data_IF_805603646391
#
_entry.id   IF_805603646391
#
_cell.length_a   1.000
_cell.length_b   1.000
_cell.length_c   1.000
_cell.angle_alpha   90.00
_cell.angle_beta   90.00
_cell.angle_gamma   90.00
#
_symmetry.space_group_name_H-M   'P 1'
#
loop_
_entity.id
_entity.type
_entity.pdbx_description
1 polymer ?
#
# COMPACT_ATOMS: atom_id res chain seq x y z
N UNK A 1 -82.31 -6.50 -23.91
CA UNK A 1 -81.47 -5.55 -23.83
C UNK A 1 -80.14 -6.01 -23.09
N UNK A 2 -79.10 -5.89 -23.96
CA UNK A 2 -77.64 -6.50 -23.69
C UNK A 2 -77.01 -5.36 -22.96
N UNK A 3 -76.69 -5.99 -21.43
CA UNK A 3 -75.42 -5.11 -20.53
C UNK A 3 -74.13 -5.13 -21.23
N UNK A 4 -73.83 -3.75 -20.79
CA UNK A 4 -72.64 -3.55 -21.21
C UNK A 4 -71.01 -3.79 -19.99
N UNK A 5 -70.56 -4.55 -20.85
CA UNK A 5 -69.17 -4.63 -19.58
C UNK A 5 -67.94 -4.05 -20.40
N UNK A 6 -67.87 -2.88 -19.62
CA UNK A 6 -66.55 -2.31 -19.43
C UNK A 6 -64.75 -2.95 -19.70
N UNK A 7 -64.15 -3.13 -20.52
CA UNK A 7 -62.55 -3.31 -20.16
C UNK A 7 -61.86 -2.62 -19.63
N UNK A 8 -61.91 -3.21 -18.03
CA UNK A 8 -60.96 -2.66 -17.42
C UNK A 8 -59.50 -3.23 -17.55
N UNK A 9 -58.40 -3.28 -17.44
CA UNK A 9 -56.93 -3.43 -17.60
C UNK A 9 -56.14 -4.45 -18.49
N UNK A 10 -55.78 -3.95 -19.12
CA UNK A 10 -54.52 -3.80 -20.13
C UNK A 10 -53.32 -2.55 -20.18
N UNK A 11 -52.95 -2.27 -18.87
CA UNK A 11 -52.30 -0.63 -18.86
C UNK A 11 -51.21 -1.03 -17.92
N UNK A 12 -50.39 -1.98 -17.37
CA UNK A 12 -49.41 -1.71 -16.83
C UNK A 12 -48.38 -3.21 -16.70
N UNK A 13 -47.94 -3.62 -17.85
CA UNK A 13 -46.44 -4.56 -18.15
C UNK A 13 -45.66 -3.65 -18.87
N UNK A 14 -45.18 -2.85 -19.16
CA UNK A 14 -43.93 -2.68 -19.75
C UNK A 14 -43.17 -1.16 -19.20
N UNK A 15 -43.26 -0.95 -17.74
CA UNK A 15 -42.08 0.31 -16.92
C UNK A 15 -41.70 -0.07 -16.10
N UNK A 16 -41.15 -1.52 -15.86
CA UNK A 16 -40.62 -2.11 -14.88
C UNK A 16 -39.16 -2.49 -14.98
N UNK A 17 -38.43 -1.68 -16.44
CA UNK A 17 -36.79 -2.20 -16.53
C UNK A 17 -36.02 -0.82 -16.92
N UNK A 18 -36.37 0.22 -16.42
CA UNK A 18 -35.75 0.99 -16.43
C UNK A 18 -34.89 1.97 -15.59
N UNK A 19 -34.80 0.97 -13.92
CA UNK A 19 -34.50 0.92 -12.84
C UNK A 19 -32.99 0.52 -12.21
N UNK A 20 -32.56 -0.43 -12.71
CA UNK A 20 -31.31 -1.48 -12.14
C UNK A 20 -30.09 -0.77 -13.12
N UNK A 21 -29.65 0.52 -13.02
CA UNK A 21 -28.34 0.57 -12.98
C UNK A 21 -27.39 0.03 -11.65
N UNK A 22 -27.04 -0.88 -11.77
CA UNK A 22 -25.93 -1.90 -10.94
C UNK A 22 -25.00 -0.83 -10.66
N UNK A 23 -24.80 -0.14 -10.09
CA UNK A 23 -23.40 0.69 -9.41
C UNK A 23 -22.84 -0.71 -9.47
N UNK A 24 -21.26 -0.66 -10.32
CA UNK A 24 -20.55 -1.79 -10.34
C UNK A 24 -19.70 -1.13 -9.21
N UNK A 25 -19.60 -1.74 -8.27
CA UNK A 25 -18.40 -1.95 -7.20
C UNK A 25 -17.40 -1.80 -7.67
N UNK A 26 -16.29 -0.87 -8.14
CA UNK A 26 -14.92 -1.24 -8.67
C UNK A 26 -14.04 -2.18 -7.82
N UNK A 27 -13.68 -2.83 -8.43
CA UNK A 27 -12.67 -4.06 -7.01
C UNK A 27 -11.86 -3.05 -6.67
N UNK A 28 -11.47 -2.84 -5.09
CA UNK A 28 -10.98 -2.31 -4.64
C UNK A 28 -9.63 -2.67 -5.34
N UNK A 29 -8.69 -1.95 -5.63
CA UNK A 29 -7.35 -1.90 -5.90
C UNK A 29 -6.90 -2.43 -4.66
N UNK A 30 -5.70 -3.46 -4.73
CA UNK A 30 -4.53 -3.44 -3.88
C UNK A 30 -3.75 -2.38 -4.11
N UNK A 31 -3.43 -1.97 -3.15
CA UNK A 31 -2.74 -0.88 -2.36
C UNK A 31 -1.32 -1.71 -1.80
N UNK A 32 -0.30 -2.02 -3.09
CA UNK A 32 0.83 -3.20 -2.52
C UNK A 32 1.40 -2.38 -1.71
N UNK A 33 1.84 -0.67 -1.60
CA UNK A 33 2.77 0.05 -0.90
C UNK A 33 2.54 0.09 0.70
N UNK A 34 0.72 0.08 0.77
CA UNK A 34 0.55 0.25 1.83
C UNK A 34 0.22 -1.07 2.91
N UNK A 35 0.13 -2.13 1.66
CA UNK A 35 0.61 -3.75 2.04
C UNK A 35 1.72 -3.70 3.02
N UNK A 36 2.93 -3.51 2.27
CA UNK A 36 4.35 -3.43 2.26
C UNK A 36 4.36 -2.33 3.73
N UNK A 37 3.90 -1.56 3.81
CA UNK A 37 4.09 -0.87 4.84
C UNK A 37 3.65 -1.44 6.43
N UNK A 38 2.50 -1.82 6.16
CA UNK A 38 1.77 -2.62 7.38
C UNK A 38 2.43 -3.57 8.07
N UNK A 39 2.78 -4.55 6.98
CA UNK A 39 3.26 -5.48 6.98
C UNK A 39 4.84 -5.63 7.73
N UNK A 40 5.78 -4.76 7.36
CA UNK A 40 6.89 -4.26 7.49
C UNK A 40 7.73 -3.17 8.46
N UNK A 41 7.02 -2.41 8.08
CA UNK A 41 7.46 -1.25 8.83
C UNK A 41 6.43 -0.17 9.98
N UNK A 42 5.24 -0.64 9.94
CA UNK A 42 4.40 -0.39 10.70
C UNK A 42 4.44 -0.63 12.37
N UNK A 43 5.39 -1.55 12.90
CA UNK A 43 5.58 -2.41 13.90
C UNK A 43 6.84 -0.95 14.73
N UNK A 44 7.11 -0.29 13.51
CA UNK A 44 8.10 0.55 14.45
C UNK A 44 7.59 2.12 14.05
N UNK A 45 7.44 2.48 12.67
CA UNK A 45 6.78 3.66 12.27
C UNK A 45 5.48 4.05 12.49
N UNK A 46 4.77 3.01 13.04
CA UNK A 46 3.43 3.43 13.23
C UNK A 46 2.48 3.18 12.36
N UNK A 47 1.08 2.97 12.16
CA UNK A 47 0.65 2.91 11.03
C UNK A 47 0.17 4.25 10.40
N UNK A 48 0.52 5.29 10.83
CA UNK A 48 0.26 6.70 10.18
C UNK A 48 1.59 6.94 9.76
N UNK A 49 2.66 6.44 10.12
CA UNK A 49 3.99 6.65 10.11
C UNK A 49 4.57 7.51 10.57
N UNK A 50 4.00 8.10 11.71
CA UNK A 50 4.87 9.06 12.46
C UNK A 50 5.87 9.29 13.55
N UNK A 51 6.17 7.35 13.42
CA UNK A 51 7.51 6.83 14.09
C UNK A 51 6.96 6.21 15.68
N UNK A 52 5.71 6.18 15.65
CA UNK A 52 4.94 5.73 17.05
C UNK A 52 4.65 4.29 17.04
N UNK A 53 5.69 3.28 16.36
CA UNK A 53 4.90 2.12 16.49
C UNK A 53 5.16 1.31 17.68
N UNK A 54 4.01 0.30 17.83
CA UNK A 54 4.49 -0.55 19.37
C UNK A 54 5.98 -0.65 19.62
N UNK A 55 6.77 -0.61 18.25
CA UNK A 55 8.17 -1.08 19.31
C UNK A 55 9.45 -0.51 19.58
N UNK A 56 8.37 1.06 19.43
CA UNK A 56 9.46 2.21 19.61
C UNK A 56 10.41 2.00 20.94
N UNK A 57 9.61 1.64 21.61
CA UNK A 57 10.27 1.85 23.30
C UNK A 57 11.66 0.64 23.71
N UNK A 58 11.73 -0.51 22.76
CA UNK A 58 13.12 -1.35 22.68
C UNK A 58 13.93 -0.63 21.41
N UNK A 59 13.83 0.51 21.14
CA UNK A 59 14.86 1.02 19.76
C UNK A 59 15.52 1.27 20.12
N UNK A 60 16.87 1.73 19.75
CA UNK A 60 18.02 2.50 20.51
C UNK A 60 17.98 4.17 19.65
N UNK A 61 16.98 4.27 18.76
CA UNK A 61 16.54 5.41 18.11
C UNK A 61 15.09 5.18 18.32
N UNK A 62 14.02 6.16 18.24
CA UNK A 62 12.63 6.42 17.34
C UNK A 62 12.99 6.80 16.01
N UNK A 63 12.26 6.00 15.16
CA UNK A 63 12.11 6.05 13.91
C UNK A 63 11.53 7.37 13.83
N UNK A 64 12.15 7.81 12.55
CA UNK A 64 11.64 9.61 12.19
C UNK A 64 10.05 9.61 11.97
N UNK A 65 9.51 10.71 11.98
CA UNK A 65 8.02 11.06 11.62
C UNK A 65 8.49 10.85 9.95
N UNK A 66 7.15 9.85 9.01
CA UNK A 66 7.64 9.87 7.96
C UNK A 66 7.06 10.55 6.93
N UNK A 67 5.57 11.28 7.81
CA UNK A 67 5.14 12.14 7.21
C UNK A 67 5.72 13.70 7.05
N UNK A 68 6.78 14.03 7.52
CA UNK A 68 7.60 14.91 7.21
C UNK A 68 8.45 15.01 6.70
N UNK A 69 9.26 13.92 5.51
CA UNK A 69 10.08 13.87 4.96
C UNK A 69 10.38 15.10 3.85
N UNK A 70 9.53 15.37 3.26
CA UNK A 70 9.40 16.21 2.09
C UNK A 70 9.47 17.63 2.62
N UNK A 71 8.88 18.20 3.59
CA UNK A 71 8.95 19.34 4.63
C UNK A 71 10.44 19.26 4.57
N UNK A 72 11.16 18.35 5.39
CA UNK A 72 12.27 18.44 5.70
C UNK A 72 13.61 18.10 4.72
N UNK A 73 13.24 18.01 3.31
CA UNK A 73 13.54 17.87 2.24
C UNK A 73 13.59 19.30 1.25
N UNK A 74 13.49 20.15 2.01
CA UNK A 74 12.67 21.02 0.98
C UNK A 74 11.73 21.34 0.27
N UNK A 75 10.67 20.34 0.77
CA UNK A 75 9.80 20.32 -0.23
C UNK A 75 9.47 19.41 -1.31
N UNK A 76 10.56 18.60 -1.39
CA UNK A 76 10.81 17.66 -2.37
C UNK A 76 11.16 16.21 -1.56
N UNK A 77 10.02 15.07 -1.71
CA UNK A 77 9.93 13.99 -1.55
C UNK A 77 11.14 13.11 -1.48
N UNK A 78 12.36 12.64 -1.28
CA UNK A 78 13.82 12.31 -1.14
C UNK A 78 13.68 10.75 -1.86
N UNK A 79 13.29 10.87 -2.67
CA UNK A 79 13.22 8.77 -3.47
C UNK A 79 14.24 8.61 -3.06
N UNK A 80 15.65 8.98 -3.59
CA UNK A 80 16.40 7.93 -4.01
C UNK A 80 17.80 7.93 -2.77
N UNK A 81 17.35 8.81 -1.99
CA UNK A 81 18.02 8.64 -0.56
C UNK A 81 17.40 7.83 0.29
N UNK A 82 15.50 7.36 0.04
CA UNK A 82 15.17 6.69 0.86
C UNK A 82 14.86 5.39 0.32
N UNK A 83 15.29 5.23 -0.78
CA UNK A 83 15.59 4.15 -1.79
C UNK A 83 16.60 3.14 -1.28
N UNK A 84 18.17 4.20 -1.35
CA UNK A 84 19.14 3.50 -0.41
C UNK A 84 19.40 3.42 1.06
N UNK A 85 18.67 4.24 1.65
CA UNK A 85 18.24 3.83 3.21
C UNK A 85 17.18 2.43 3.15
N UNK A 86 16.65 2.04 2.89
CA UNK A 86 15.26 0.58 2.44
C UNK A 86 16.37 -0.28 2.21
N UNK A 87 17.33 -0.20 1.14
CA UNK A 87 17.57 -1.20 0.20
C UNK A 87 18.94 -1.33 1.32
N UNK A 88 19.44 -0.82 2.08
CA UNK A 88 20.51 -0.78 2.90
C UNK A 88 21.84 -1.38 2.22
N UNK A 89 22.19 -1.47 0.94
CA UNK A 89 23.39 -2.12 0.38
C UNK A 89 24.72 -1.55 0.32
N UNK A 90 24.92 -0.21 0.96
CA UNK A 90 25.81 0.68 1.42
C UNK A 90 25.70 0.50 2.75
N UNK A 91 25.43 -0.34 3.62
CA UNK A 91 25.03 -0.08 5.66
C UNK A 91 26.63 -1.08 5.81
N UNK A 92 27.16 0.01 6.57
CA UNK A 92 28.13 -1.07 7.52
C UNK A 92 27.67 -2.81 7.79
N UNK A 93 28.34 -3.74 7.89
CA UNK A 93 27.89 -5.14 8.05
C UNK A 93 27.88 -5.37 9.41
N UNK A 94 28.34 -4.76 10.24
CA UNK A 94 28.34 -4.32 11.21
C UNK A 94 28.10 -3.21 12.17
N UNK A 95 27.25 -2.67 13.63
CA UNK A 95 26.98 -1.40 14.38
C UNK A 95 25.91 -1.14 14.51
N UNK A 96 25.18 -0.29 15.51
CA UNK A 96 24.05 -0.24 15.89
C UNK A 96 23.15 0.31 14.70
N UNK A 97 22.35 -0.36 14.13
CA UNK A 97 20.91 -0.22 13.52
C UNK A 97 20.25 -1.08 13.79
N UNK A 98 18.74 -0.27 14.29
CA UNK A 98 17.28 -0.95 14.30
C UNK A 98 16.69 -0.88 13.25
N UNK A 99 17.01 -0.31 12.26
CA UNK A 99 15.81 -0.58 11.05
C UNK A 99 16.52 -1.99 10.35
N UNK A 100 15.78 -2.53 9.95
CA UNK A 100 16.38 -3.72 9.39
C UNK A 100 16.88 -3.79 7.20
N UNK A 101 18.19 -4.49 7.06
CA UNK A 101 18.24 -4.08 5.80
C UNK A 101 17.47 -4.35 4.94
N UNK A 102 16.48 -4.03 4.05
CA UNK A 102 15.61 -4.32 3.90
C UNK A 102 15.27 -5.05 2.15
N UNK A 103 16.53 -4.72 1.62
CA UNK A 103 17.01 -5.17 0.03
C UNK A 103 17.93 -6.44 0.53
N UNK A 104 18.28 -7.07 1.73
CA UNK A 104 18.25 -8.33 1.93
C UNK A 104 17.41 -9.09 2.61
N UNK A 105 16.43 -8.79 3.17
CA UNK A 105 15.39 -9.39 3.66
C UNK A 105 14.35 -9.86 2.86
N UNK A 106 14.61 -8.95 1.96
CA UNK A 106 13.33 -9.21 0.19
C UNK A 106 13.69 -10.26 -0.67
N UNK A 107 15.52 -10.25 -0.33
CA UNK A 107 16.27 -11.34 -1.48
C UNK A 107 16.27 -12.47 -0.57
N UNK A 108 16.02 -12.61 0.26
CA UNK A 108 15.61 -14.34 1.79
C UNK A 108 14.36 -14.44 1.16
N UNK A 109 12.93 -13.67 0.97
CA UNK A 109 11.81 -13.91 1.07
C UNK A 109 11.76 -14.07 -0.63
N UNK A 110 12.51 -13.65 -1.22
CA UNK A 110 12.07 -14.30 -3.48
C UNK A 110 13.21 -15.30 -3.36
N UNK A 111 13.91 -16.01 -2.36
CA UNK A 111 14.74 -16.81 -2.73
C UNK A 111 13.61 -18.01 -1.97
N UNK A 112 13.36 -17.84 -0.97
CA UNK A 112 12.12 -18.85 -0.39
C UNK A 112 10.86 -19.21 -1.30
N UNK A 113 10.20 -18.18 -1.60
CA UNK A 113 9.07 -18.20 -2.41
C UNK A 113 9.63 -18.52 -3.87
N UNK A 114 10.17 -18.21 -4.71
CA UNK A 114 10.78 -19.03 -5.86
C UNK A 114 11.48 -19.66 -6.29
N UNK A 115 11.78 -20.40 -5.07
CA UNK A 115 13.08 -21.64 -4.68
C UNK A 115 13.65 -22.46 -6.56
N UNK A 116 12.21 -22.69 -7.19
CA UNK A 116 12.44 -23.75 -8.32
C UNK A 116 12.12 -22.98 -9.94
N UNK A 117 11.49 -21.70 -9.28
CA UNK A 117 11.50 -20.57 -10.72
C UNK A 117 12.52 -19.75 -10.86
N UNK A 118 12.69 -19.53 -11.90
CA UNK A 118 13.86 -18.64 -12.26
C UNK A 118 13.23 -16.99 -12.15
N UNK A 119 13.45 -15.79 -11.76
CA UNK A 119 13.44 -14.77 -11.31
C UNK A 119 14.45 -14.00 -11.05
N UNK A 120 14.38 -12.54 -11.20
CA UNK A 120 15.38 -11.54 -11.44
C UNK A 120 14.92 -11.36 -9.56
N UNK A 121 16.20 -11.54 -8.63
CA UNK A 121 15.87 -11.35 -7.52
C UNK A 121 16.13 -9.30 -7.02
N UNK A 122 16.74 -8.78 -7.91
CA UNK A 122 17.19 -7.50 -7.77
C UNK A 122 15.93 -6.66 -8.54
N UNK A 123 14.93 -7.21 -9.63
CA UNK A 123 13.66 -6.46 -10.10
C UNK A 123 12.75 -6.93 -8.88
N UNK A 124 12.88 -8.04 -8.22
CA UNK A 124 11.73 -8.43 -7.16
C UNK A 124 11.84 -7.08 -5.73
N UNK A 125 13.38 -7.39 -5.43
CA UNK A 125 13.38 -5.96 -4.25
C UNK A 125 13.17 -4.84 -4.31
N UNK A 126 13.41 -4.37 -5.79
CA UNK A 126 13.40 -3.12 -6.84
C UNK A 126 11.93 -2.45 -6.65
N UNK A 127 11.39 -3.47 -7.16
CA UNK A 127 9.38 -3.53 -6.90
C UNK A 127 8.81 -3.10 -5.94
N UNK A 128 9.27 -4.14 -4.89
CA UNK A 128 8.63 -3.72 -3.35
C UNK A 128 9.17 -2.61 -2.87
N UNK A 129 10.42 -1.73 -2.91
CA UNK A 129 10.90 -1.08 -2.16
C UNK A 129 10.45 0.64 -2.99
N UNK A 130 10.25 0.35 -4.47
CA UNK A 130 9.12 1.55 -5.06
C UNK A 130 7.80 1.67 -4.87
N UNK A 131 7.33 0.65 -4.52
CA UNK A 131 5.78 0.50 -3.98
C UNK A 131 5.79 1.12 -2.69
N UNK A 132 6.75 0.61 -1.84
CA UNK A 132 6.69 1.42 -0.46
C UNK A 132 7.21 2.86 -0.05
N UNK A 133 8.38 3.14 -1.02
CA UNK A 133 8.14 4.58 -0.94
C UNK A 133 7.34 5.63 -1.58
N UNK A 134 6.15 4.90 -3.01
CA UNK A 134 4.83 5.15 -3.27
C UNK A 134 4.18 5.67 -2.35
N UNK A 135 3.69 4.35 -1.27
CA UNK A 135 2.79 4.78 -0.13
C UNK A 135 3.30 5.73 0.75
N UNK A 136 4.77 5.80 1.14
CA UNK A 136 5.62 6.69 2.08
C UNK A 136 5.01 8.16 1.47
N UNK A 137 5.66 8.12 -0.24
CA UNK A 137 5.38 9.78 -0.29
C UNK A 137 3.82 10.03 -0.40
N UNK A 138 2.77 9.18 -0.65
CA UNK A 138 1.36 9.71 -0.28
C UNK A 138 0.79 10.15 1.26
N UNK A 139 1.74 9.61 2.51
CA UNK A 139 1.43 10.05 3.63
C UNK A 139 2.31 11.47 3.97
N UNK A 140 3.04 12.24 2.85
CA UNK A 140 3.66 13.49 3.11
C UNK A 140 2.37 14.52 3.79
N UNK A 141 2.44 15.32 4.57
CA UNK A 141 1.99 16.32 5.25
C UNK A 141 2.03 17.30 4.29
N UNK A 142 1.31 18.02 3.48
CA UNK A 142 0.40 19.18 2.68
C UNK A 142 0.86 20.40 3.11
#
# INVERSE_FOLDING_TARGET
MKGVVKPLVVAALCAGFAGMALAQAKPARVDFGKREFDANCASCHGLSGKGQGPLVEMLTKSPPDLTLLAKNAGGVFPMARLYDVIDGANVPSHGSRDMPVWGREYKIQAGEYYVDVPYDPDAYVRARILALLEYINRLQAK
#
